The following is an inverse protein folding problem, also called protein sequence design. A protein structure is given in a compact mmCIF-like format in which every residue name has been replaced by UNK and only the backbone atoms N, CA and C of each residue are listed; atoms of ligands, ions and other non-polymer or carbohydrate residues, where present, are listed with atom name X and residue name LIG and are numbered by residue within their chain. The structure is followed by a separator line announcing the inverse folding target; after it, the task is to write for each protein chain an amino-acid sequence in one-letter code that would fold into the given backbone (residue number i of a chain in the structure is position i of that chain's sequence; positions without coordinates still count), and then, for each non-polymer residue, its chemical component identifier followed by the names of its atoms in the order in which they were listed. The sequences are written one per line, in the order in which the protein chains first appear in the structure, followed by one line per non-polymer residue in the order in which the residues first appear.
data_IF_764726303676
#
_entry.id   IF_764726303676
#
_cell.length_a   1.000
_cell.length_b   1.000
_cell.length_c   1.000
_cell.angle_alpha   90.00
_cell.angle_beta   90.00
_cell.angle_gamma   90.00
#
_symmetry.space_group_name_H-M   'P 1'
#
loop_
_entity.id
_entity.type
_entity.pdbx_description
1 polymer ?
#
# COMPACT_ATOMS: atom_id res chain seq x y z
N UNK A 1 -41.28 56.16 1.40
CA UNK A 1 -39.85 56.90 1.11
C UNK A 1 -38.95 55.48 1.58
N UNK A 2 -38.35 54.65 1.81
CA UNK A 2 -37.44 53.85 2.18
C UNK A 2 -37.56 52.53 2.15
N UNK A 3 -37.60 52.01 0.67
CA UNK A 3 -37.55 50.77 0.42
C UNK A 3 -36.60 50.94 -1.28
N UNK A 4 -36.08 51.73 -1.56
CA UNK A 4 -35.25 51.94 -2.63
C UNK A 4 -33.47 51.61 -2.25
N UNK A 5 -33.13 52.05 -0.81
CA UNK A 5 -32.37 51.70 0.03
C UNK A 5 -32.04 50.50 0.36
N UNK A 6 -32.65 49.42 0.51
CA UNK A 6 -32.45 48.22 1.31
C UNK A 6 -32.19 47.23 0.34
N UNK A 7 -32.72 46.98 -1.04
CA UNK A 7 -32.46 46.78 -2.39
C UNK A 7 -31.15 47.21 -2.76
N UNK A 8 -30.49 48.11 -2.85
CA UNK A 8 -29.54 48.60 -3.43
C UNK A 8 -28.47 47.58 -2.10
N UNK A 9 -28.25 48.00 -0.95
CA UNK A 9 -27.65 47.56 -0.07
C UNK A 9 -27.28 45.61 -0.41
N UNK A 10 -28.81 45.25 -0.15
CA UNK A 10 -28.07 43.51 -0.40
C UNK A 10 -27.70 43.52 -1.65
N UNK A 11 -28.22 44.12 -2.47
CA UNK A 11 -27.74 43.79 -4.22
C UNK A 11 -25.90 44.70 -4.03
N UNK A 12 -25.76 45.31 -2.94
CA UNK A 12 -23.81 45.62 -2.88
C UNK A 12 -23.43 44.43 -2.11
N UNK A 13 -23.84 44.29 -1.17
CA UNK A 13 -23.53 42.95 -0.33
C UNK A 13 -23.43 41.07 -0.97
N UNK A 14 -24.65 41.60 -1.48
CA UNK A 14 -24.22 40.34 -3.03
C UNK A 14 -23.15 40.46 -3.80
N UNK A 15 -23.14 41.40 -4.37
CA UNK A 15 -21.95 41.90 -5.16
C UNK A 15 -20.58 41.57 -4.54
N UNK A 16 -20.62 42.66 -3.28
CA UNK A 16 -19.19 41.88 -2.70
C UNK A 16 -18.65 40.91 -2.27
N UNK A 17 -19.64 40.29 -1.70
CA UNK A 17 -19.49 38.36 -1.61
C UNK A 17 -19.22 37.50 -2.84
N UNK A 18 -20.05 38.43 -4.06
CA UNK A 18 -19.74 37.71 -5.26
C UNK A 18 -18.07 38.30 -6.01
N UNK A 19 -17.98 39.25 -5.38
CA UNK A 19 -16.35 40.05 -5.60
C UNK A 19 -15.80 39.00 -4.87
N UNK A 20 -16.13 38.63 -3.46
CA UNK A 20 -14.81 37.98 -3.04
C UNK A 20 -14.93 36.66 -3.40
N UNK A 21 -15.76 36.00 -4.49
CA UNK A 21 -15.66 34.39 -4.73
C UNK A 21 -15.27 34.59 -6.20
N UNK A 22 -14.87 35.76 -6.58
CA UNK A 22 -14.39 36.07 -8.18
C UNK A 22 -12.89 35.87 -7.71
N UNK A 23 -12.30 34.98 -8.43
CA UNK A 23 -11.24 34.79 -8.58
C UNK A 23 -10.52 36.06 -9.01
N UNK A 24 -9.26 36.51 -8.08
CA UNK A 24 -9.14 37.72 -8.69
C UNK A 24 -7.98 37.51 -9.79
N UNK A 25 -7.79 38.43 -10.81
CA UNK A 25 -6.62 38.70 -11.35
C UNK A 25 -4.72 38.32 -10.63
N UNK A 26 -4.65 36.84 -10.51
CA UNK A 26 -3.32 36.80 -10.05
C UNK A 26 -2.22 36.95 -10.25
N UNK A 27 -1.65 37.72 -9.75
CA UNK A 27 0.13 37.73 -9.67
C UNK A 27 0.51 36.64 -8.40
N UNK A 28 1.59 36.78 -8.59
CA UNK A 28 2.17 35.66 -8.16
C UNK A 28 2.19 35.00 -6.58
N UNK A 29 2.27 33.44 -6.21
CA UNK A 29 1.86 32.94 -5.15
C UNK A 29 0.54 33.13 -4.18
N UNK A 30 -0.20 32.70 -4.51
CA UNK A 30 -1.58 31.86 -3.98
C UNK A 30 -1.39 30.69 -4.10
N UNK A 31 -1.05 30.01 -2.51
CA UNK A 31 -2.03 28.68 -2.16
C UNK A 31 -3.62 28.62 -2.24
N UNK A 32 -3.82 26.99 -2.92
CA UNK A 32 -5.25 27.48 -3.16
C UNK A 32 -6.12 26.93 -1.98
N UNK A 33 -5.47 26.57 -1.26
CA UNK A 33 -5.83 26.12 0.74
C UNK A 33 -7.31 26.94 0.83
N UNK A 34 -7.53 28.23 0.70
CA UNK A 34 -8.36 29.14 1.14
C UNK A 34 -9.76 28.56 0.26
N UNK A 35 -9.46 28.40 -1.11
CA UNK A 35 -10.18 28.04 -2.52
C UNK A 35 -11.13 26.45 -2.27
N UNK A 36 -10.46 25.73 -1.38
CA UNK A 36 -10.17 24.25 -1.64
C UNK A 36 -10.88 23.28 -0.46
N UNK A 37 -10.50 24.32 0.89
CA UNK A 37 -10.86 23.78 1.97
C UNK A 37 -11.46 25.09 2.74
N UNK A 38 -11.96 26.29 2.22
CA UNK A 38 -12.77 27.03 2.77
C UNK A 38 -14.26 26.81 2.55
N UNK A 39 -14.64 26.50 4.37
CA UNK A 39 -15.86 26.74 5.01
C UNK A 39 -16.34 24.73 4.78
N UNK A 40 -15.28 24.06 4.46
CA UNK A 40 -15.78 22.62 4.08
C UNK A 40 -15.36 21.79 5.55
N UNK A 41 -14.82 22.33 6.46
CA UNK A 41 -14.76 21.46 7.83
C UNK A 41 -16.08 21.37 8.35
N UNK A 42 -16.42 20.13 8.67
CA UNK A 42 -17.80 19.87 9.49
C UNK A 42 -17.57 20.76 10.92
N UNK A 43 -18.48 21.07 11.92
CA UNK A 43 -19.10 21.50 13.25
C UNK A 43 -18.87 20.50 14.06
N UNK A 44 -19.16 19.24 13.24
CA UNK A 44 -19.64 17.74 14.57
C UNK A 44 -18.27 17.10 14.42
N UNK A 45 -17.30 17.66 13.80
CA UNK A 45 -15.58 17.22 14.05
C UNK A 45 -15.08 18.36 14.60
N UNK A 46 -15.67 19.62 14.63
CA UNK A 46 -15.26 20.80 14.88
C UNK A 46 -14.55 20.72 16.86
N UNK A 47 -15.50 19.32 17.49
CA UNK A 47 -15.51 19.15 18.46
C UNK A 47 -14.60 18.29 18.75
N UNK A 48 -13.20 18.02 19.62
CA UNK A 48 -12.70 16.20 19.03
C UNK A 48 -13.16 15.57 20.55
N UNK A 49 -13.83 14.70 20.42
CA UNK A 49 -14.33 13.58 21.16
C UNK A 49 -13.09 12.24 20.97
N UNK A 50 -13.34 11.05 21.84
CA UNK A 50 -12.81 10.02 21.51
C UNK A 50 -13.44 8.96 20.65
N UNK A 51 -14.16 9.24 20.17
CA UNK A 51 -15.50 8.75 19.06
C UNK A 51 -15.05 9.07 17.81
N UNK A 52 -15.39 10.15 17.39
CA UNK A 52 -14.46 10.84 16.52
C UNK A 52 -13.15 10.91 16.16
N UNK A 53 -12.05 11.48 17.23
CA UNK A 53 -10.66 12.14 16.88
C UNK A 53 -9.91 10.88 15.65
N UNK A 54 -10.38 9.72 15.65
CA UNK A 54 -9.78 9.37 14.47
C UNK A 54 -10.19 9.33 13.24
N UNK A 55 -11.73 9.83 12.99
CA UNK A 55 -12.43 10.40 11.71
C UNK A 55 -11.84 11.65 11.55
N UNK A 56 -11.61 12.57 12.53
CA UNK A 56 -11.17 14.11 12.32
C UNK A 56 -9.76 13.68 11.43
N UNK A 57 -8.56 12.64 12.35
CA UNK A 57 -7.42 12.86 12.29
C UNK A 57 -7.62 12.60 10.51
N UNK A 58 -7.94 11.80 10.19
CA UNK A 58 -7.99 11.17 8.77
C UNK A 58 -8.67 12.11 7.81
N UNK A 59 -9.64 12.67 8.09
CA UNK A 59 -10.04 13.82 6.90
C UNK A 59 -9.26 14.99 7.14
N UNK A 60 -8.18 15.04 7.56
CA UNK A 60 -7.76 16.57 7.85
C UNK A 60 -6.44 16.36 7.58
N UNK A 61 -6.08 14.78 7.31
CA UNK A 61 -4.77 14.59 6.37
C UNK A 61 -5.14 14.19 4.60
N UNK A 62 -6.53 14.10 5.02
CA UNK A 62 -6.67 13.67 3.17
C UNK A 62 -7.16 15.09 2.70
N UNK A 63 -7.71 15.93 3.55
CA UNK A 63 -7.94 17.94 2.85
C UNK A 63 -6.59 18.29 3.17
N UNK A 64 -5.50 18.37 3.60
CA UNK A 64 -4.20 18.82 3.23
C UNK A 64 -3.82 18.42 1.91
N UNK A 65 -3.96 16.97 2.16
CA UNK A 65 -3.27 16.16 0.31
C UNK A 65 -3.89 16.74 -0.41
N UNK A 66 -5.28 17.05 -1.16
CA UNK A 66 -6.13 17.74 -1.81
C UNK A 66 -5.43 18.46 -2.08
N UNK A 67 -4.86 19.84 -0.71
CA UNK A 67 -4.82 21.20 -0.85
C UNK A 67 -3.18 20.82 -1.60
N UNK A 68 -2.06 20.23 -1.57
CA UNK A 68 -1.00 20.11 -1.95
C UNK A 68 -0.86 19.93 -3.34
N UNK A 69 -1.66 18.48 -3.79
CA UNK A 69 -1.84 18.52 -4.88
C UNK A 69 -2.10 19.46 -5.91
N UNK A 70 -2.89 20.05 -5.40
CA UNK A 70 -4.01 21.58 -6.54
C UNK A 70 -3.26 22.37 -6.45
N UNK A 71 -2.12 22.58 -5.44
CA UNK A 71 -1.12 23.51 -5.53
C UNK A 71 0.24 23.50 -6.82
N UNK A 72 0.45 21.82 -6.63
CA UNK A 72 1.37 21.12 -7.75
C UNK A 72 1.18 21.38 -8.78
N UNK A 73 -0.13 21.33 -9.19
CA UNK A 73 -0.85 21.24 -10.71
C UNK A 73 -0.62 23.01 -11.48
N UNK A 74 -1.32 23.66 -10.04
CA UNK A 74 -0.98 24.56 -10.46
C UNK A 74 0.12 25.21 -11.04
N UNK A 75 1.36 24.95 -10.28
CA UNK A 75 2.74 25.18 -10.08
C UNK A 75 2.99 24.67 -11.68
N UNK A 76 2.64 22.99 -12.03
CA UNK A 76 2.97 22.82 -13.48
C UNK A 76 2.45 23.48 -14.71
N UNK A 77 0.98 23.76 -14.61
CA UNK A 77 0.35 24.62 -15.51
C UNK A 77 0.97 26.08 -15.78
N UNK A 78 1.23 26.67 -14.57
CA UNK A 78 2.62 27.70 -14.99
C UNK A 78 3.67 27.73 -15.21
N UNK A 79 4.14 26.59 -14.90
CA UNK A 79 5.80 26.30 -15.59
C UNK A 79 5.76 26.36 -16.99
N UNK A 80 4.71 25.82 -17.35
CA UNK A 80 4.28 25.04 -19.07
C UNK A 80 4.32 26.28 -19.79
N UNK A 81 4.17 27.81 -19.35
CA UNK A 81 4.95 29.11 -19.70
C UNK A 81 2.89 29.80 -20.55
N UNK A 82 2.08 29.06 -20.20
CA UNK A 82 0.74 29.78 -21.58
C UNK A 82 0.52 30.64 -20.22
N UNK A 83 0.50 32.11 -21.08
CA UNK A 83 -0.32 33.01 -20.15
C UNK A 83 -1.60 33.62 -21.23
N UNK A 84 -2.57 33.69 -20.18
CA UNK A 84 -4.09 34.33 -21.08
C UNK A 84 -4.87 33.50 -20.34
N UNK A 85 -6.57 33.08 -20.58
CA UNK A 85 -7.49 33.17 -20.42
C UNK A 85 -7.71 31.61 -20.36
N UNK A 86 -6.90 31.12 -21.03
CA UNK A 86 -6.91 29.12 -21.23
C UNK A 86 -6.01 28.80 -19.82
N UNK A 87 -5.18 29.43 -19.74
CA UNK A 87 -4.56 28.99 -18.40
C UNK A 87 -4.94 29.14 -17.09
N UNK A 88 -6.25 30.43 -17.03
CA UNK A 88 -7.03 30.94 -16.53
C UNK A 88 -8.11 29.89 -16.45
N UNK A 89 -8.72 29.30 -17.00
CA UNK A 89 -9.96 28.12 -17.00
C UNK A 89 -9.33 27.01 -16.49
N UNK A 90 -7.97 26.95 -17.11
CA UNK A 90 -7.09 25.49 -16.51
C UNK A 90 -7.05 25.45 -15.20
N UNK A 91 -6.27 26.30 -14.75
CA UNK A 91 -5.97 26.47 -13.10
C UNK A 91 -7.59 26.68 -11.99
N UNK A 92 -8.93 26.87 -12.82
CA UNK A 92 -10.17 27.17 -12.45
C UNK A 92 -10.57 25.84 -12.04
N UNK A 93 -9.91 25.15 -13.24
CA UNK A 93 -10.64 23.55 -12.97
C UNK A 93 -9.96 22.94 -11.80
N UNK A 94 -8.74 23.12 -12.06
CA UNK A 94 -7.74 22.27 -11.03
C UNK A 94 -8.92 22.46 -9.28
N UNK A 95 -8.69 23.84 -9.08
CA UNK A 95 -9.33 24.43 -7.80
C UNK A 95 -11.15 23.91 -7.62
N UNK A 96 -11.55 23.97 -8.74
CA UNK A 96 -13.37 23.51 -8.60
C UNK A 96 -12.89 21.95 -8.44
N UNK A 97 -12.63 21.25 -9.37
CA UNK A 97 -12.08 19.73 -8.81
C UNK A 97 -11.07 19.36 -7.77
N UNK A 98 -10.52 19.83 -7.03
CA UNK A 98 -9.81 19.65 -5.78
C UNK A 98 -11.10 20.15 -4.46
N UNK A 99 -12.02 20.80 -5.00
CA UNK A 99 -13.09 21.76 -4.18
C UNK A 99 -14.12 20.19 -4.14
N UNK A 100 -14.94 20.00 -5.43
CA UNK A 100 -15.41 19.29 -5.34
C UNK A 100 -15.02 17.72 -4.46
N UNK A 101 -13.59 17.19 -5.02
CA UNK A 101 -13.08 16.11 -4.04
C UNK A 101 -13.07 16.17 -2.24
N UNK A 102 -12.85 17.62 -2.26
CA UNK A 102 -12.62 17.82 -0.90
C UNK A 102 -13.98 17.47 -0.14
N UNK A 103 -14.97 18.26 -0.78
CA UNK A 103 -16.74 17.91 -0.12
C UNK A 103 -16.95 16.43 -0.02
N UNK A 104 -16.72 15.68 -1.56
CA UNK A 104 -17.12 14.09 -1.41
C UNK A 104 -16.28 13.45 -0.14
N UNK A 105 -15.04 13.60 0.59
CA UNK A 105 -14.17 13.27 1.09
C UNK A 105 -14.83 13.48 2.71
N UNK A 106 -15.42 15.16 2.81
CA UNK A 106 -16.27 15.36 3.98
C UNK A 106 -17.26 14.38 3.93
N UNK A 107 -18.14 14.44 3.37
CA UNK A 107 -19.33 13.59 3.04
C UNK A 107 -19.16 12.16 3.65
N UNK A 108 -18.38 11.72 3.21
CA UNK A 108 -17.70 10.10 3.53
C UNK A 108 -17.47 10.31 4.71
N UNK A 109 -16.53 10.75 4.98
CA UNK A 109 -16.17 11.11 6.72
C UNK A 109 -17.30 11.12 7.54
N UNK A 110 -18.04 12.40 7.14
CA UNK A 110 -19.75 12.19 8.54
C UNK A 110 -20.68 10.92 8.23
N UNK A 111 -20.45 10.25 6.99
CA UNK A 111 -21.24 9.05 6.61
C UNK A 111 -20.79 7.93 7.31
N UNK A 112 -19.39 7.79 8.18
CA UNK A 112 -19.03 6.90 8.24
C UNK A 112 -19.05 6.79 10.01
N UNK A 113 -18.84 8.85 10.53
CA UNK A 113 -19.11 8.62 11.88
C UNK A 113 -20.97 8.16 12.25
N UNK A 114 -21.58 8.86 11.07
CA UNK A 114 -23.26 8.39 11.73
C UNK A 114 -23.59 6.68 11.72
N UNK A 115 -22.66 6.06 11.15
CA UNK A 115 -22.37 4.64 10.73
C UNK A 115 -22.24 3.96 11.92
N UNK A 116 -20.60 4.85 12.47
CA UNK A 116 -20.45 4.24 13.68
C UNK A 116 -20.98 4.41 15.22
N UNK A 117 -21.65 5.56 15.19
CA UNK A 117 -23.32 5.93 15.87
C UNK A 117 -24.31 5.45 16.36
N UNK A 118 -24.63 4.48 15.13
CA UNK A 118 -26.17 3.46 14.76
C UNK A 118 -24.76 1.58 15.42
N UNK A 119 -23.88 1.97 14.97
CA UNK A 119 -23.35 0.32 15.14
C UNK A 119 -23.15 0.43 17.06
N UNK A 120 -23.59 1.40 18.02
CA UNK A 120 -23.91 1.86 19.43
C UNK A 120 -25.24 1.16 19.92
N UNK A 121 -24.91 -0.07 20.84
CA UNK A 121 -26.28 -0.10 21.55
C UNK A 121 -26.79 0.89 22.08
N UNK A 122 -28.38 0.96 22.33
CA UNK A 122 -28.65 1.95 22.38
C UNK A 122 -29.66 1.49 23.94
N UNK A 123 -29.26 0.46 24.31
CA UNK A 123 -29.75 -0.34 26.16
C UNK A 123 -28.51 -0.51 26.45
N UNK A 124 -28.28 0.78 27.30
CA UNK A 124 -27.89 0.77 28.52
C UNK A 124 -27.60 2.35 29.13
N UNK A 125 -28.39 3.18 29.87
CA UNK A 125 -27.92 4.31 30.51
C UNK A 125 -29.00 3.59 31.72
N UNK A 126 -27.94 3.83 32.40
CA UNK A 126 -28.57 3.67 33.88
C UNK A 126 -29.74 4.76 34.35
N UNK A 127 -30.41 4.16 34.77
CA UNK A 127 -31.88 4.90 35.48
C UNK A 127 -32.31 4.01 36.69
N UNK A 128 -31.70 4.26 38.00
CA UNK A 128 -32.18 4.17 39.03
C UNK A 128 -33.59 4.46 39.72
N UNK A 129 -33.92 3.26 39.89
CA UNK A 129 -35.32 3.22 41.28
C UNK A 129 -35.76 2.11 41.57
N UNK A 130 -36.02 2.15 42.98
CA UNK A 130 -35.85 0.90 44.13
C UNK A 130 -37.19 -0.28 44.31
N UNK A 131 -36.82 -0.93 44.95
CA UNK A 131 -37.71 -2.53 45.16
C UNK A 131 -39.19 -2.29 45.56
N UNK A 132 -39.30 -3.39 46.06
CA UNK A 132 -39.42 -4.78 46.46
C UNK A 132 -40.22 -6.00 46.56
N UNK A 133 -38.90 -6.85 46.49
CA UNK A 133 -40.69 -8.02 47.30
C UNK A 133 -40.87 -9.27 46.53
N UNK A 134 -40.36 -10.61 47.19
CA UNK A 134 -40.94 -11.94 47.12
C UNK A 134 -41.42 -12.93 45.88
N UNK A 135 -40.25 -13.43 45.84
CA UNK A 135 -41.00 -15.07 45.24
C UNK A 135 -41.86 -15.56 45.64
N UNK A 136 -42.45 -16.81 45.49
CA UNK A 136 -41.37 -18.22 45.25
C UNK A 136 -41.94 -18.68 43.31
N UNK A 137 -40.74 -19.44 42.93
CA UNK A 137 -40.79 -21.07 42.37
C UNK A 137 -41.71 -21.83 42.12
N UNK A 138 -42.15 -22.32 40.73
CA UNK A 138 -41.35 -23.89 40.53
C UNK A 138 -41.75 -23.95 39.13
N UNK A 139 -41.34 -24.94 38.80
CA UNK A 139 -41.48 -26.17 37.61
C UNK A 139 -42.55 -25.75 36.84
N UNK A 140 -42.33 -25.45 35.29
CA UNK A 140 -42.44 -26.94 34.49
C UNK A 140 -42.19 -26.75 33.34
N UNK A 141 -41.72 -27.96 32.22
CA UNK A 141 -41.78 -28.31 30.94
C UNK A 141 -40.94 -27.74 29.89
N UNK A 142 -39.71 -28.45 29.22
CA UNK A 142 -39.56 -28.80 28.21
C UNK A 142 -39.92 -28.27 26.65
N UNK A 143 -38.94 -27.81 25.83
CA UNK A 143 -39.18 -28.03 24.18
C UNK A 143 -39.62 -27.52 23.31
N UNK A 144 -38.82 -27.19 22.46
CA UNK A 144 -38.71 -26.73 21.11
C UNK A 144 -39.94 -27.28 19.94
N UNK A 145 -40.28 -26.92 18.78
CA UNK A 145 -40.14 -25.93 17.83
C UNK A 145 -41.07 -25.25 17.15
N UNK A 146 -41.06 -24.57 16.28
CA UNK A 146 -41.66 -24.60 14.37
C UNK A 146 -43.25 -23.79 14.35
N UNK A 147 -42.64 -22.44 13.19
CA UNK A 147 -43.39 -21.78 11.92
C UNK A 147 -44.46 -21.64 12.32
N UNK A 148 -45.28 -20.45 11.42
CA UNK A 148 -46.22 -19.97 10.94
C UNK A 148 -47.36 -19.42 11.64
N UNK A 149 -48.12 -18.12 10.90
CA UNK A 149 -48.53 -17.59 9.66
C UNK A 149 -48.59 -16.33 9.62
N UNK A 150 -48.19 -15.94 8.03
CA UNK A 150 -48.71 -14.85 7.80
C UNK A 150 -50.40 -13.80 8.51
N UNK A 151 -49.91 -12.77 8.05
CA UNK A 151 -51.27 -11.86 7.10
C UNK A 151 -50.85 -10.55 6.83
N UNK A 152 -51.44 -10.37 5.66
CA UNK A 152 -51.10 -9.45 4.57
C UNK A 152 -51.35 -8.01 4.61
N UNK A 153 -50.92 -7.05 3.94
CA UNK A 153 -50.65 -5.89 3.55
C UNK A 153 -52.01 -5.00 3.48
N UNK A 154 -51.94 -4.04 3.80
CA UNK A 154 -51.69 -3.10 2.32
C UNK A 154 -50.76 -1.82 2.09
N UNK A 155 -50.01 -1.86 1.50
CA UNK A 155 -49.88 -0.37 0.43
C UNK A 155 -49.92 0.83 0.83
N UNK A 156 -48.70 1.44 1.50
CA UNK A 156 -48.91 2.64 0.77
C UNK A 156 -47.07 2.70 0.01
N UNK A 157 -47.52 3.22 -1.49
CA UNK A 157 -46.49 3.33 -2.50
C UNK A 157 -45.25 4.26 -2.19
N UNK A 158 -44.16 3.61 -1.81
CA UNK A 158 -42.57 4.12 -1.83
C UNK A 158 -42.13 4.25 -2.69
N UNK A 159 -42.08 5.43 -3.49
CA UNK A 159 -40.75 5.46 -4.37
C UNK A 159 -39.67 4.63 -4.24
N UNK A 160 -39.63 3.56 -5.10
CA UNK A 160 -38.28 2.51 -5.03
C UNK A 160 -37.16 2.99 -5.44
N UNK A 161 -36.54 3.84 -4.57
CA UNK A 161 -34.82 4.09 -4.76
C UNK A 161 -34.44 2.52 -4.55
N UNK A 162 -34.23 2.67 -6.43
CA UNK A 162 -33.23 1.82 -6.96
C UNK A 162 -31.76 2.41 -6.45
N UNK A 163 -31.61 1.69 -5.33
CA UNK A 163 -30.04 1.46 -4.55
C UNK A 163 -28.85 1.48 -6.16
N UNK A 164 -28.51 2.15 -6.95
CA UNK A 164 -27.72 1.90 -7.55
C UNK A 164 -26.80 1.77 -6.42
N UNK A 165 -26.20 0.55 -6.70
CA UNK A 165 -24.83 0.44 -6.31
C UNK A 165 -23.84 0.82 -6.93
N UNK A 166 -23.49 2.37 -7.14
CA UNK A 166 -22.45 2.52 -8.15
C UNK A 166 -21.49 1.48 -7.70
N UNK A 167 -21.56 0.49 -8.80
CA UNK A 167 -20.43 -0.43 -8.48
C UNK A 167 -19.41 0.32 -8.68
N UNK A 168 -18.44 0.50 -7.96
CA UNK A 168 -16.70 0.32 -7.61
C UNK A 168 -16.69 -0.66 -8.93
N UNK A 169 -16.31 0.65 -10.42
CA UNK A 169 -15.35 -0.73 -11.28
C UNK A 169 -14.62 -1.33 -10.87
N UNK A 170 -14.61 -2.30 -11.18
CA UNK A 170 -13.69 -3.06 -10.69
C UNK A 170 -12.07 -2.85 -11.49
N UNK A 171 -11.02 -2.70 -10.06
CA UNK A 171 -10.12 -2.52 -10.61
C UNK A 171 -8.88 -3.27 -11.79
N UNK A 172 -8.56 -2.36 -12.78
CA UNK A 172 -8.53 -2.87 -13.99
C UNK A 172 -7.35 -3.75 -14.00
N UNK A 173 -6.86 -4.74 -14.86
CA UNK A 173 -5.54 -5.68 -13.98
C UNK A 173 -4.45 -4.87 -14.12
N UNK A 174 -3.89 -3.73 -15.17
CA UNK A 174 -3.15 -2.90 -15.52
C UNK A 174 -2.85 -1.97 -14.06
N UNK A 175 -4.00 -1.71 -13.32
CA UNK A 175 -3.92 -0.27 -12.43
C UNK A 175 -3.31 -1.54 -11.14
N UNK A 176 -4.01 -2.38 -11.42
CA UNK A 176 -3.23 -3.54 -10.27
C UNK A 176 -1.97 -3.74 -10.19
N UNK A 177 -1.61 -4.16 -11.71
CA UNK A 177 0.21 -4.38 -11.59
C UNK A 177 0.66 -3.23 -11.21
N UNK A 178 0.37 -1.81 -11.39
CA UNK A 178 0.83 -0.86 -11.36
C UNK A 178 1.02 -0.59 -10.00
N UNK A 179 -0.16 -0.50 -9.19
CA UNK A 179 0.04 -0.65 -7.65
C UNK A 179 0.91 -1.43 -7.20
N UNK A 180 1.06 -2.78 -7.52
CA UNK A 180 2.18 -3.81 -7.31
C UNK A 180 3.53 -3.28 -7.54
N UNK A 181 3.84 -2.61 -8.45
CA UNK A 181 5.16 -2.29 -8.99
C UNK A 181 5.47 -0.99 -8.16
N UNK A 182 4.69 -0.11 -7.80
CA UNK A 182 4.81 0.77 -7.33
C UNK A 182 5.04 0.54 -5.61
N UNK A 183 4.17 -0.60 -5.31
CA UNK A 183 4.44 -1.30 -3.67
C UNK A 183 6.14 -1.45 -3.54
N UNK A 184 6.61 -2.80 -4.77
CA UNK A 184 7.97 -2.66 -4.91
C UNK A 184 8.93 -1.75 -4.68
N UNK A 185 8.50 -0.67 -5.86
CA UNK A 185 9.62 0.76 -6.17
C UNK A 185 10.05 1.14 -4.74
N UNK A 186 8.62 1.67 -4.05
CA UNK A 186 8.32 2.25 -2.98
C UNK A 186 9.56 1.95 -1.87
N UNK A 187 9.72 0.69 -1.79
CA UNK A 187 11.02 -0.36 -0.83
C UNK A 187 12.30 0.23 -1.38
N UNK A 188 12.55 -0.06 -2.88
CA UNK A 188 13.82 0.28 -3.23
C UNK A 188 13.43 0.68 -4.71
N UNK A 189 13.72 1.96 -4.33
CA UNK A 189 13.43 2.86 -5.78
C UNK A 189 14.47 2.46 -7.01
N UNK A 190 15.99 2.53 -6.35
CA UNK A 190 17.13 2.41 -7.29
C UNK A 190 17.35 1.13 -7.89
N UNK A 191 16.11 0.09 -7.97
CA UNK A 191 15.84 -1.26 -9.15
C UNK A 191 14.61 -0.58 -10.04
N UNK A 192 15.08 -1.42 -11.34
CA UNK A 192 13.84 -1.68 -12.25
C UNK A 192 13.24 -2.80 -11.99
N UNK A 193 11.99 -2.54 -11.66
CA UNK A 193 10.90 -3.13 -10.80
C UNK A 193 9.26 -3.76 -12.62
N UNK A 194 9.58 -5.21 -12.57
CA UNK A 194 8.31 -5.61 -13.66
C UNK A 194 7.50 -6.35 -12.68
N UNK A 195 6.51 -6.45 -13.12
CA UNK A 195 5.05 -7.21 -12.65
C UNK A 195 4.28 -7.49 -13.79
N UNK A 196 3.75 -8.46 -13.98
CA UNK A 196 2.75 -9.40 -14.75
C UNK A 196 1.98 -10.75 -14.54
N UNK A 197 0.67 -10.60 -15.07
CA UNK A 197 0.20 -12.26 -15.08
C UNK A 197 0.30 -12.99 -16.48
N UNK A 198 0.23 -14.08 -15.95
CA UNK A 198 0.76 -15.22 -16.89
C UNK A 198 -0.75 -15.46 -17.32
N UNK A 199 -0.55 -16.60 -17.95
CA UNK A 199 -2.14 -16.84 -18.81
C UNK A 199 -2.62 -17.77 -17.98
N UNK A 200 -1.95 -18.47 -16.68
CA UNK A 200 -2.25 -19.21 -15.68
C UNK A 200 -3.43 -18.03 -14.28
N UNK A 201 -3.14 -17.42 -14.57
CA UNK A 201 -3.91 -16.11 -13.68
C UNK A 201 -2.41 -15.91 -12.58
N UNK A 202 -1.85 -15.98 -12.81
CA UNK A 202 -0.89 -15.83 -11.54
C UNK A 202 0.25 -14.86 -12.19
N UNK A 203 0.05 -13.59 -10.75
CA UNK A 203 0.83 -12.35 -11.03
C UNK A 203 2.19 -12.91 -10.91
N UNK A 204 3.45 -12.23 -11.19
CA UNK A 204 4.25 -12.53 -11.08
C UNK A 204 5.04 -11.32 -10.90
N UNK A 205 6.45 -10.88 -10.23
CA UNK A 205 7.30 -9.92 -9.71
C UNK A 205 8.90 -10.23 -10.42
N UNK A 206 9.41 -9.13 -11.32
CA UNK A 206 10.66 -9.31 -11.18
C UNK A 206 11.78 -8.08 -11.24
N UNK A 207 12.93 -7.97 -10.76
CA UNK A 207 14.11 -7.04 -10.65
C UNK A 207 15.19 -7.80 -11.53
N UNK A 208 16.04 -6.65 -12.08
CA UNK A 208 16.81 -7.13 -13.07
C UNK A 208 18.19 -6.93 -12.18
N UNK A 209 18.43 -6.69 -11.52
CA UNK A 209 19.30 -6.75 -10.23
C UNK A 209 20.05 -7.74 -10.23
N UNK A 210 19.95 -9.10 -10.29
CA UNK A 210 20.17 -10.52 -10.27
C UNK A 210 19.06 -11.58 -11.00
N UNK A 211 18.94 -11.65 -12.44
CA UNK A 211 17.96 -12.36 -13.22
C UNK A 211 16.95 -12.78 -12.68
N UNK A 212 16.36 -11.99 -11.68
CA UNK A 212 14.74 -12.52 -11.69
C UNK A 212 15.09 -12.47 -9.79
N UNK A 213 16.17 -12.38 -9.30
CA UNK A 213 16.36 -12.69 -7.84
C UNK A 213 15.42 -11.58 -7.11
N UNK A 214 14.99 -11.34 -5.67
CA UNK A 214 14.43 -10.78 -5.12
C UNK A 214 15.50 -10.39 -3.70
N UNK A 215 16.00 -9.24 -3.82
CA UNK A 215 17.18 -9.13 -2.39
C UNK A 215 16.34 -9.33 -0.80
N UNK A 216 16.90 -9.60 0.06
CA UNK A 216 16.32 -9.55 1.59
C UNK A 216 15.87 -8.26 1.44
N UNK A 217 15.55 -8.01 2.44
CA UNK A 217 14.38 -6.62 3.05
C UNK A 217 13.04 -6.54 2.70
N UNK A 218 13.45 -7.18 0.78
CA UNK A 218 12.13 -6.59 0.28
C UNK A 218 10.53 -7.35 0.91
N UNK A 219 9.65 -6.71 0.90
CA UNK A 219 8.48 -7.26 1.37
C UNK A 219 8.06 -7.81 -0.43
N UNK A 220 7.21 -9.01 -0.49
CA UNK A 220 6.16 -9.28 -1.25
C UNK A 220 5.00 -9.71 -0.88
N UNK A 221 3.80 -9.25 -1.73
CA UNK A 221 2.20 -9.21 -1.43
C UNK A 221 2.39 -11.00 -1.24
N UNK A 222 1.06 -11.86 -0.89
CA UNK A 222 0.92 -13.12 -0.46
C UNK A 222 0.77 -13.90 -2.05
N UNK A 223 -0.01 -12.72 -2.70
CA UNK A 223 -0.81 -13.40 -3.76
C UNK A 223 0.07 -13.05 -5.22
N UNK A 224 1.40 -12.86 -4.53
CA UNK A 224 2.66 -12.61 -5.90
C UNK A 224 3.80 -13.92 -5.70
N UNK A 225 4.30 -14.27 -6.78
CA UNK A 225 4.83 -15.63 -6.99
C UNK A 225 6.79 -14.93 -7.53
N UNK A 226 7.42 -15.36 -7.19
CA UNK A 226 8.46 -15.17 -7.35
C UNK A 226 8.59 -16.12 -8.46
N UNK A 227 9.91 -15.59 -9.57
CA UNK A 227 10.67 -16.14 -10.60
C UNK A 227 11.12 -17.43 -9.66
N UNK A 228 11.45 -18.47 -10.20
CA UNK A 228 11.90 -19.50 -10.00
C UNK A 228 13.88 -19.37 -9.74
N UNK A 229 15.10 -20.00 -9.07
CA UNK A 229 16.14 -19.62 -9.20
C UNK A 229 16.63 -20.20 -10.68
N UNK A 230 17.54 -19.48 -11.59
CA UNK A 230 17.54 -19.92 -12.69
C UNK A 230 18.66 -18.42 -13.23
N UNK A 231 19.45 -19.09 -13.95
CA UNK A 231 20.28 -18.14 -14.68
C UNK A 231 19.60 -17.61 -15.94
N UNK A 232 19.27 -16.14 -16.34
CA UNK A 232 18.96 -15.32 -17.20
C UNK A 232 19.72 -14.17 -17.23
N UNK A 233 18.62 -13.43 -18.32
CA UNK A 233 19.18 -12.42 -19.21
C UNK A 233 18.60 -11.53 -19.57
N UNK A 234 18.90 -10.05 -19.70
CA UNK A 234 18.01 -9.14 -20.10
C UNK A 234 17.35 -8.28 -18.77
N UNK A 235 16.45 -7.14 -19.58
CA UNK A 235 15.77 -6.00 -18.54
C UNK A 235 14.79 -7.07 -17.66
N UNK A 236 14.18 -6.64 -17.00
CA UNK A 236 13.14 -6.84 -15.67
C UNK A 236 11.79 -7.48 -16.73
N UNK A 237 11.72 -6.72 -18.21
CA UNK A 237 10.63 -7.42 -18.12
C UNK A 237 11.22 -8.55 -19.25
N UNK A 238 12.12 -8.81 -19.84
CA UNK A 238 12.98 -9.93 -20.38
C UNK A 238 12.68 -11.09 -19.68
N UNK A 239 13.15 -10.48 -18.22
CA UNK A 239 13.05 -11.78 -17.24
C UNK A 239 12.15 -12.10 -16.75
N UNK A 240 10.53 -11.50 -16.56
CA UNK A 240 9.20 -11.66 -16.53
C UNK A 240 9.00 -13.21 -17.69
N UNK A 241 9.47 -13.21 -18.85
CA UNK A 241 8.88 -13.49 -19.68
C UNK A 241 7.42 -13.29 -20.03
N UNK A 242 6.74 -14.47 -20.92
CA UNK A 242 5.91 -13.99 -21.85
C UNK A 242 4.42 -13.99 -20.13
N UNK A 243 3.81 -12.62 -20.15
CA UNK A 243 2.82 -12.70 -19.49
C UNK A 243 1.33 -11.45 -20.35
N UNK A 244 0.32 -11.77 -20.08
CA UNK A 244 -0.89 -11.05 -20.59
C UNK A 244 -0.94 -9.80 -20.41
N UNK A 245 -0.74 -9.34 -19.42
CA UNK A 245 -0.62 -7.68 -18.61
C UNK A 245 0.51 -7.69 -17.92
N UNK A 246 1.27 -6.77 -18.18
CA UNK A 246 2.69 -5.66 -17.53
C UNK A 246 2.39 -4.27 -17.10
N UNK A 247 2.97 -4.36 -15.76
CA UNK A 247 3.33 -3.10 -15.41
C UNK A 247 4.82 -3.19 -15.46
N UNK A 248 5.85 -1.58 -15.05
CA UNK A 248 7.26 -2.18 -15.17
C UNK A 248 7.52 0.03 -14.52
N UNK A 249 8.14 -0.07 -14.04
CA UNK A 249 9.25 0.69 -13.14
C UNK A 249 10.67 0.98 -13.47
N UNK A 250 11.07 2.26 -14.19
CA UNK A 250 12.66 2.22 -13.89
C UNK A 250 12.91 3.03 -12.76
N UNK A 251 14.25 2.91 -12.45
CA UNK A 251 14.77 4.05 -11.43
C UNK A 251 14.44 5.44 -12.02
N UNK A 252 13.85 6.27 -10.72
CA UNK A 252 13.96 7.96 -10.97
C UNK A 252 12.21 8.02 -11.89
N UNK A 253 11.36 7.06 -12.04
CA UNK A 253 9.95 6.91 -12.94
C UNK A 253 9.39 7.50 -11.32
N UNK A 254 8.10 8.32 -11.76
CA UNK A 254 7.40 9.32 -10.56
C UNK A 254 6.27 7.86 -10.01
N UNK A 255 6.65 7.80 -8.88
CA UNK A 255 6.06 6.89 -8.02
C UNK A 255 4.62 7.73 -7.68
N UNK A 256 3.63 8.69 -8.77
CA UNK A 256 2.46 9.09 -8.01
C UNK A 256 1.70 8.25 -8.88
N UNK A 257 1.42 7.25 -9.76
CA UNK A 257 0.65 6.64 -10.41
C UNK A 257 -0.79 6.61 -9.52
N UNK A 258 -0.27 6.34 -8.48
CA UNK A 258 -1.60 5.83 -7.46
C UNK A 258 -1.38 6.86 -6.60
N UNK A 259 -2.78 7.45 -6.90
CA UNK A 259 -3.37 8.21 -5.97
C UNK A 259 -3.99 7.65 -4.53
N UNK A 260 -3.06 7.42 -3.63
CA UNK A 260 -3.03 6.94 -2.42
C UNK A 260 -3.75 5.52 -2.20
N UNK A 261 -3.61 5.06 -2.81
CA UNK A 261 -4.15 3.50 -2.98
C UNK A 261 -2.69 2.37 -2.94
N UNK A 262 -1.61 2.98 -3.16
CA UNK A 262 -0.50 2.02 -2.73
C UNK A 262 0.17 2.06 -1.28
N UNK A 263 -0.50 2.37 -0.27
CA UNK A 263 -0.92 2.25 1.03
C UNK A 263 -1.30 1.34 1.59
N UNK A 264 -1.99 0.49 0.30
CA UNK A 264 -3.39 -0.37 0.78
C UNK A 264 -2.64 -1.93 0.72
N UNK A 265 -1.41 -2.22 0.77
CA UNK A 265 -0.61 -3.42 1.10
C UNK A 265 0.04 -2.71 2.11
N UNK A 266 -0.88 -3.14 3.16
CA UNK A 266 -0.13 -3.38 4.63
C UNK A 266 0.96 -4.32 4.59
N UNK A 267 2.20 -3.37 4.61
CA UNK A 267 3.60 -3.32 4.63
C UNK A 267 3.73 -5.10 5.56
N UNK A 268 2.92 -4.90 6.60
CA UNK A 268 2.78 -5.93 8.04
C UNK A 268 2.09 -7.59 7.19
N UNK A 269 1.55 -7.22 6.02
CA UNK A 269 1.03 -8.28 4.98
C UNK A 269 2.44 -8.64 3.67
N UNK A 270 3.42 -9.06 4.87
CA UNK A 270 4.41 -9.42 3.68
C UNK A 270 4.32 -11.04 4.23
N UNK A 271 4.52 -11.68 3.00
CA UNK A 271 4.10 -13.12 3.01
C UNK A 271 5.91 -13.75 2.41
N UNK A 272 6.66 -14.31 3.36
CA UNK A 272 7.70 -15.31 3.52
C UNK A 272 6.91 -16.30 2.54
N UNK A 273 5.59 -16.66 2.98
CA UNK A 273 5.81 -17.72 1.27
C UNK A 273 5.07 -17.48 -0.07
N UNK A 274 5.82 -16.58 -0.23
CA UNK A 274 6.00 -16.16 -1.92
C UNK A 274 7.19 -16.24 -1.97
N UNK A 275 8.35 -16.68 -1.19
CA UNK A 275 9.61 -17.00 -1.11
C UNK A 275 9.61 -18.57 -1.50
N UNK A 276 8.42 -19.45 -1.02
CA UNK A 276 8.28 -21.27 -1.04
C UNK A 276 9.07 -21.34 -2.38
N UNK A 277 9.94 -22.42 -2.52
CA UNK A 277 10.77 -23.36 -3.66
C UNK A 277 10.64 -24.80 -3.44
N UNK A 278 10.75 -25.31 -3.84
CA UNK A 278 11.44 -26.89 -3.39
C UNK A 278 12.47 -26.51 -2.61
N UNK A 279 12.48 -27.25 -1.38
CA UNK A 279 13.45 -27.84 -0.48
C UNK A 279 14.49 -28.38 -1.12
N UNK A 280 15.85 -27.34 -0.33
CA UNK A 280 17.25 -28.26 -0.82
C UNK A 280 17.81 -28.93 0.17
N UNK A 281 17.81 -30.06 0.17
CA UNK A 281 17.99 -31.96 1.35
C UNK A 281 19.20 -30.80 1.56
N UNK A 282 19.51 -31.35 2.89
CA UNK A 282 20.81 -31.14 4.02
C UNK A 282 20.86 -29.58 3.88
N UNK A 283 20.50 -28.68 3.37
CA UNK A 283 20.73 -27.30 3.62
C UNK A 283 21.16 -26.54 4.70
N UNK A 284 21.44 -27.05 5.79
CA UNK A 284 22.64 -26.66 6.75
C UNK A 284 23.98 -26.64 6.55
N UNK A 285 23.86 -28.05 6.36
CA UNK A 285 25.43 -28.85 5.62
C UNK A 285 25.62 -28.28 4.33
N UNK A 286 25.04 -27.58 3.44
CA UNK A 286 25.51 -27.33 2.49
C UNK A 286 25.82 -25.93 2.59
N UNK A 287 25.31 -25.32 2.92
CA UNK A 287 25.27 -23.48 3.89
C UNK A 287 26.41 -23.39 4.28
N UNK A 288 27.10 -24.28 5.52
CA UNK A 288 28.21 -24.61 6.46
C UNK A 288 29.62 -24.64 5.18
N UNK A 289 29.13 -25.54 4.18
CA UNK A 289 30.26 -25.97 3.25
C UNK A 289 30.50 -24.62 2.03
N UNK A 290 29.89 -24.19 2.01
CA UNK A 290 29.27 -22.95 0.88
C UNK A 290 30.18 -21.31 1.51
N UNK A 291 30.08 -21.68 2.76
CA UNK A 291 30.34 -20.59 3.44
C UNK A 291 31.90 -20.36 4.39
N UNK A 292 32.71 -21.84 3.96
CA UNK A 292 33.79 -22.38 4.48
C UNK A 292 34.77 -21.12 3.77
N UNK A 293 35.75 -20.99 4.73
CA UNK A 293 36.89 -20.22 4.02
C UNK A 293 36.55 -18.85 2.65
N UNK A 294 35.50 -18.65 2.55
CA UNK A 294 35.30 -17.90 1.43
C UNK A 294 35.35 -16.58 1.46
N UNK A 295 36.07 -16.17 0.60
CA UNK A 295 36.84 -14.63 0.22
C UNK A 295 35.64 -13.35 0.21
N UNK A 296 35.66 -12.55 1.44
CA UNK A 296 34.77 -11.83 1.31
C UNK A 296 33.36 -12.00 2.41
N UNK A 297 33.28 -13.13 2.73
CA UNK A 297 32.53 -13.15 4.07
C UNK A 297 32.89 -13.08 5.66
N UNK A 298 32.12 -12.35 6.54
CA UNK A 298 32.66 -12.03 7.57
C UNK A 298 33.03 -13.62 7.98
N UNK A 299 33.65 -13.71 9.00
CA UNK A 299 34.43 -15.11 9.75
C UNK A 299 33.22 -15.52 10.49
N UNK A 300 32.12 -15.27 10.84
CA UNK A 300 30.98 -15.21 11.68
C UNK A 300 30.14 -16.28 11.12
N UNK A 301 30.00 -15.54 9.99
CA UNK A 301 28.87 -16.75 8.48
C UNK A 301 28.92 -18.22 8.67
N UNK A 302 30.25 -18.32 8.63
CA UNK A 302 30.43 -19.98 8.49
C UNK A 302 30.21 -20.35 9.80
N UNK A 303 30.39 -19.82 11.27
CA UNK A 303 29.93 -20.70 12.87
C UNK A 303 28.70 -20.61 12.80
N UNK A 304 27.77 -19.60 12.61
CA UNK A 304 26.64 -19.10 12.67
C UNK A 304 25.64 -20.38 11.77
N UNK A 305 26.17 -20.98 10.68
CA UNK A 305 25.58 -21.46 9.58
C UNK A 305 25.82 -22.74 10.20
N UNK A 306 27.00 -23.09 10.99
CA UNK A 306 27.60 -24.64 11.20
C UNK A 306 26.39 -24.41 12.81
N UNK A 307 26.31 -23.73 13.36
CA UNK A 307 25.93 -23.41 14.87
C UNK A 307 24.17 -23.68 14.27
N UNK A 308 23.53 -23.32 13.29
CA UNK A 308 21.90 -23.34 12.77
C UNK A 308 22.31 -25.09 12.33
N UNK A 309 22.91 -25.36 11.40
CA UNK A 309 22.89 -26.82 11.26
C UNK A 309 22.82 -28.00 12.48
N UNK A 310 23.52 -27.42 13.21
CA UNK A 310 23.72 -28.53 14.02
C UNK A 310 22.51 -27.96 15.40
N UNK A 311 21.46 -27.18 15.01
CA UNK A 311 19.99 -26.64 15.73
C UNK A 311 20.81 -26.14 17.50
N UNK A 312 22.30 -25.88 17.30
CA UNK A 312 22.66 -25.00 18.35
C UNK A 312 22.26 -23.93 19.06
N UNK A 313 22.07 -23.63 20.14
CA UNK A 313 20.82 -22.12 20.56
C UNK A 313 21.87 -20.97 19.69
N UNK A 314 21.64 -19.69 18.98
CA UNK A 314 22.75 -18.68 18.97
C UNK A 314 21.98 -17.38 19.34
N UNK A 315 23.21 -16.89 19.96
CA UNK A 315 22.64 -15.39 20.65
C UNK A 315 22.05 -14.69 19.21
N UNK A 316 21.13 -13.93 19.90
CA UNK A 316 20.08 -12.84 19.68
C UNK A 316 20.92 -11.41 19.06
N UNK A 317 22.23 -11.14 19.32
CA UNK A 317 23.11 -10.34 19.50
C UNK A 317 23.92 -10.94 18.18
N UNK A 318 24.33 -12.25 17.97
CA UNK A 318 24.98 -12.66 16.85
C UNK A 318 24.29 -12.46 15.67
N UNK A 319 22.81 -13.10 15.83
CA UNK A 319 21.94 -12.40 14.83
C UNK A 319 21.97 -11.11 14.30
N UNK A 320 21.82 -10.22 15.35
CA UNK A 320 21.88 -8.97 14.97
C UNK A 320 23.07 -8.09 13.89
N UNK A 321 24.27 -8.74 14.34
CA UNK A 321 25.68 -8.49 13.76
C UNK A 321 25.43 -8.96 12.52
N UNK A 322 25.09 -10.56 12.28
CA UNK A 322 24.25 -10.97 11.10
C UNK A 322 24.06 -10.14 10.14
N UNK A 323 22.84 -9.67 10.37
CA UNK A 323 22.02 -8.58 9.97
C UNK A 323 22.55 -7.46 9.46
N UNK A 324 23.30 -6.76 10.34
CA UNK A 324 24.49 -5.33 9.92
C UNK A 324 24.98 -6.00 8.61
N UNK A 325 25.71 -6.93 8.78
CA UNK A 325 26.65 -7.52 7.40
C UNK A 325 25.61 -7.67 6.53
N UNK A 326 24.38 -8.53 6.48
CA UNK A 326 23.42 -8.91 5.61
C UNK A 326 23.14 -7.79 4.65
N UNK A 327 22.86 -6.26 5.38
CA UNK A 327 22.12 -4.71 5.08
C UNK A 327 23.47 -4.33 4.56
N UNK A 328 24.55 -4.61 5.16
CA UNK A 328 26.04 -3.56 4.23
C UNK A 328 25.92 -3.98 3.09
N UNK A 329 25.97 -5.71 3.17
CA UNK A 329 26.14 -5.84 1.45
C UNK A 329 24.96 -6.33 0.96
N UNK A 330 24.01 -5.84 0.77
CA UNK A 330 22.83 -5.65 0.02
C UNK A 330 22.70 -4.03 -0.56
N UNK A 331 23.27 -3.04 0.52
CA UNK A 331 23.43 -1.84 -0.52
C UNK A 331 24.21 -1.65 -0.85
N UNK A 332 25.70 -2.04 -0.82
CA UNK A 332 26.79 -2.88 -1.80
C UNK A 332 26.38 -3.00 -2.98
N UNK A 333 25.72 -3.80 -3.30
CA UNK A 333 24.87 -4.41 -4.48
C UNK A 333 24.24 -3.18 -4.75
N UNK A 334 23.71 -2.77 -4.47
CA UNK A 334 22.32 -1.84 -5.02
C UNK A 334 23.29 -0.16 -5.19
N UNK A 335 24.40 -0.34 -4.73
CA UNK A 335 25.44 0.85 -5.14
C UNK A 335 25.96 0.67 -6.27
N UNK A 336 26.35 -0.58 -6.97
CA UNK A 336 26.98 -1.21 -7.75
C UNK A 336 26.09 -1.26 -9.57
N UNK A 337 24.59 -1.65 -9.20
CA UNK A 337 23.26 -1.11 -9.87
C UNK A 337 23.78 -0.60 -10.96
N UNK A 338 23.87 -1.28 -12.32
CA UNK A 338 23.38 -2.35 -13.04
C UNK A 338 24.13 -3.06 -13.05
N UNK A 339 26.00 -3.00 -13.08
CA UNK A 339 26.84 -3.73 -13.13
C UNK A 339 27.50 -4.63 -11.91
N UNK A 340 26.57 -4.95 -11.05
CA UNK A 340 26.69 -6.11 -10.23
C UNK A 340 28.16 -6.62 -9.85
N UNK A 341 28.58 -6.59 -9.48
CA UNK A 341 29.84 -7.56 -9.15
C UNK A 341 29.40 -8.99 -8.62
N UNK A 342 29.70 -10.36 -9.79
CA UNK A 342 28.93 -11.63 -9.03
C UNK A 342 29.50 -11.82 -7.65
N UNK A 343 30.71 -11.48 -7.09
CA UNK A 343 30.78 -12.37 -6.17
C UNK A 343 30.71 -12.30 -5.10
N UNK A 344 30.16 -10.39 -4.99
CA UNK A 344 29.62 -9.80 -4.36
C UNK A 344 28.26 -10.06 -3.78
N UNK A 345 27.36 -10.37 -5.03
CA UNK A 345 26.18 -10.95 -5.38
C UNK A 345 26.19 -12.29 -4.69
N UNK A 346 26.98 -13.65 -4.73
CA UNK A 346 27.13 -14.57 -4.39
C UNK A 346 27.05 -14.81 -2.78
N UNK A 347 27.94 -14.03 -2.56
CA UNK A 347 28.50 -13.07 -0.97
C UNK A 347 26.77 -13.06 -0.30
N UNK A 348 26.39 -11.79 -0.77
CA UNK A 348 24.79 -11.22 -0.41
C UNK A 348 23.75 -12.33 -0.21
N UNK A 349 23.49 -13.15 -1.44
CA UNK A 349 23.32 -14.48 -0.93
C UNK A 349 23.31 -15.65 -0.09
N UNK A 350 24.73 -15.73 0.57
CA UNK A 350 24.97 -16.72 1.63
C UNK A 350 24.71 -15.75 2.74
N UNK A 351 25.10 -14.45 2.88
CA UNK A 351 24.68 -13.93 4.35
C UNK A 351 23.10 -14.30 4.35
N UNK A 352 22.15 -13.58 3.48
CA UNK A 352 20.71 -14.42 3.37
C UNK A 352 20.42 -15.53 3.43
N UNK A 353 20.82 -16.75 3.18
CA UNK A 353 20.14 -17.95 3.79
C UNK A 353 21.09 -18.28 5.00
N UNK A 354 22.21 -17.59 5.71
CA UNK A 354 23.00 -18.02 7.18
C UNK A 354 21.93 -16.99 7.95
N UNK A 355 21.67 -15.81 7.91
CA UNK A 355 20.80 -15.18 8.78
C UNK A 355 19.08 -15.85 8.86
N UNK A 356 18.51 -16.43 7.49
CA UNK A 356 17.45 -17.21 7.68
C UNK A 356 17.58 -17.88 8.53
N UNK A 357 18.64 -19.14 8.20
CA UNK A 357 19.18 -20.44 9.01
C UNK A 357 19.40 -19.62 10.63
N UNK A 358 19.98 -18.74 11.00
CA UNK A 358 20.11 -18.67 12.29
C UNK A 358 19.17 -17.72 13.24
N UNK A 359 18.08 -17.06 12.45
CA UNK A 359 16.39 -16.61 12.59
C UNK A 359 15.39 -17.60 12.86
N UNK A 360 15.64 -19.01 12.75
CA UNK A 360 14.64 -20.15 12.30
C UNK A 360 14.25 -20.02 11.11
N UNK A 361 13.94 -19.22 10.62
CA UNK A 361 13.01 -18.69 9.19
C UNK A 361 13.64 -19.34 7.74
N UNK A 362 13.52 -21.14 7.69
CA UNK A 362 14.18 -22.10 7.19
C UNK A 362 13.64 -21.62 5.49
N UNK A 363 12.04 -20.80 5.41
CA UNK A 363 11.86 -20.42 3.70
C UNK A 363 12.79 -19.37 3.17
N UNK A 364 12.59 -18.32 3.68
CA UNK A 364 13.77 -17.55 3.59
C UNK A 364 15.43 -18.39 3.66
N UNK A 365 15.76 -18.55 4.07
CA UNK A 365 16.92 -19.43 3.84
C UNK A 365 17.62 -20.35 3.04
N UNK A 366 16.70 -21.25 2.28
CA UNK A 366 16.22 -21.90 1.15
C UNK A 366 16.18 -21.18 0.41
N UNK A 367 15.30 -20.41 0.12
CA UNK A 367 15.40 -19.13 -0.82
C UNK A 367 16.65 -18.64 -1.69
N UNK A 368 17.18 -18.28 -0.49
CA UNK A 368 18.65 -17.48 -0.68
C UNK A 368 19.81 -18.54 -1.30
N UNK A 369 19.38 -19.91 -0.76
CA UNK A 369 20.45 -21.04 -1.09
C UNK A 369 20.33 -21.08 -2.45
N UNK A 370 19.06 -21.53 -2.37
CA UNK A 370 18.63 -21.65 -4.39
C UNK A 370 19.43 -21.16 -5.18
N UNK A 371 18.90 -19.83 -4.47
CA UNK A 371 19.34 -19.01 -5.70
C UNK A 371 20.81 -18.62 -5.92
N UNK A 372 21.84 -19.15 -4.80
CA UNK A 372 22.95 -19.03 -4.86
C UNK A 372 23.40 -20.28 -5.45
N UNK A 373 23.00 -21.21 -5.33
CA UNK A 373 23.27 -22.48 -6.62
C UNK A 373 23.07 -22.27 -7.93
N UNK A 374 22.21 -22.13 -7.88
CA UNK A 374 21.50 -21.35 -9.44
C UNK A 374 22.58 -20.53 -10.04
N UNK A 375 23.08 -19.46 -9.71
CA UNK A 375 23.76 -18.48 -9.83
C UNK A 375 25.52 -18.79 -9.69
N UNK A 376 25.97 -20.09 -8.86
CA UNK A 376 27.09 -20.50 -8.80
C UNK A 376 27.39 -21.23 -9.27
N UNK A 377 26.49 -21.85 -9.95
CA UNK A 377 26.56 -23.07 -10.84
C UNK A 377 27.47 -22.44 -12.31
N UNK A 378 28.03 -23.55 -12.58
CA UNK A 378 29.50 -22.96 -13.91
C UNK A 378 28.09 -23.04 -15.34
N UNK A 379 28.57 -21.79 -15.71
CA UNK A 379 27.46 -21.99 -17.37
C UNK A 379 27.70 -23.27 -17.87
N UNK A 380 26.61 -23.78 -18.46
CA UNK A 380 25.99 -24.91 -19.07
C UNK A 380 27.33 -24.84 -20.75
N UNK A 381 28.26 -25.27 -20.64
CA UNK A 381 29.08 -25.74 -22.15
C UNK A 381 27.89 -25.72 -23.45
N UNK A 382 27.70 -24.94 -23.98
CA UNK A 382 27.19 -24.69 -25.70
C UNK A 382 27.45 -26.29 -26.20
N UNK A 383 27.06 -27.09 -25.91
CA UNK A 383 27.43 -28.03 -27.41
C UNK A 383 27.12 -27.44 -28.38
N UNK A 384 28.28 -27.39 -29.15
CA UNK A 384 28.97 -27.13 -30.47
C UNK A 384 27.84 -28.40 -31.54
N UNK A 385 26.74 -27.87 -31.41
CA UNK A 385 26.14 -28.74 -32.99
C UNK A 385 26.84 -29.11 -33.92
N UNK A 386 28.05 -29.95 -34.40
CA UNK A 386 28.17 -29.88 -35.60
C UNK A 386 27.42 -30.24 -36.69
#
# INVERSE_FOLDING_TARGET
MAIFGRITARQRLRRAAQESLAIPPFGSAVDCTPWVVGELWPAELSTITPENASVARYLRAELDRIVRSANEQLRTIRRAGATGPAQQAEEARVVDGARALAAQRVEAALRQLDKKMEDLPTDNLPTISPGPGDGPSAEDTQRLPVITVAAEDPADEQPAIQEVEAAAQPESDQERLHRLVEFMARQEPGLCWAAGDRENGITVVATDLAEGWIPPGIAVPPDVRLLPPQRRTGDAVTILGPTTVSATYAPGDPLAWSFGWATEFDPAAYSVRARRLPTVDDLGWLLAGATHMRDGLPRMVHTLAKAAAAKTPILETEIEELRVHLETARLQLLAQYPEVDHAALLNCLLLAAAEGMASGDRLTANYHFAWYQALNAPLPKKRSTR
#
